data_IF_951531936668
#
_entry.id   IF_951531936668
#
_cell.length_a   1.000
_cell.length_b   1.000
_cell.length_c   1.000
_cell.angle_alpha   90.00
_cell.angle_beta   90.00
_cell.angle_gamma   90.00
#
_symmetry.space_group_name_H-M   'P 1'
#
loop_
_entity.id
_entity.type
_entity.pdbx_description
1 polymer ?
#
# COMPACT_ATOMS: atom_id res chain seq x y z
N UNK A 1 5.68 0.87 -17.10
CA UNK A 1 4.45 1.41 -16.32
C UNK A 1 5.21 1.17 -14.83
N UNK A 2 6.06 0.30 -14.47
CA UNK A 2 6.76 0.34 -13.11
C UNK A 2 7.66 1.35 -13.01
N UNK A 3 8.21 1.80 -13.80
CA UNK A 3 8.91 2.93 -13.24
C UNK A 3 8.54 4.18 -13.10
N UNK A 4 7.03 4.34 -13.21
CA UNK A 4 6.60 5.90 -13.33
C UNK A 4 6.99 6.08 -11.81
N UNK A 5 6.87 7.45 -11.71
CA UNK A 5 6.59 8.05 -10.33
C UNK A 5 5.56 7.93 -9.46
N UNK A 6 4.34 7.74 -10.17
CA UNK A 6 3.27 7.66 -9.57
C UNK A 6 2.94 5.97 -8.95
N UNK A 7 3.45 5.11 -9.85
CA UNK A 7 3.60 4.00 -9.38
C UNK A 7 4.80 3.65 -8.43
N UNK A 8 5.75 4.02 -8.24
CA UNK A 8 6.26 4.27 -7.10
C UNK A 8 5.95 4.34 -5.69
N UNK A 9 5.15 6.00 -5.75
CA UNK A 9 4.43 6.33 -5.13
C UNK A 9 3.60 5.95 -4.27
N UNK A 10 2.46 4.88 -5.29
CA UNK A 10 1.77 4.20 -4.85
C UNK A 10 2.01 2.99 -3.85
N UNK A 11 3.08 2.27 -4.50
CA UNK A 11 3.94 1.29 -3.65
C UNK A 11 4.09 1.45 -2.48
N UNK A 12 5.23 2.59 -2.76
CA UNK A 12 5.76 3.56 -1.09
C UNK A 12 4.54 3.54 -0.01
N UNK A 13 3.18 4.33 -0.70
CA UNK A 13 2.18 4.55 0.36
C UNK A 13 1.56 2.91 1.05
N UNK A 14 1.51 1.54 0.30
CA UNK A 14 1.07 0.48 0.65
C UNK A 14 1.71 0.29 1.14
N UNK A 15 3.23 0.24 1.19
CA UNK A 15 4.18 -0.73 2.13
C UNK A 15 4.48 0.50 3.42
N UNK A 16 4.06 1.42 3.65
CA UNK A 16 3.86 2.49 4.91
C UNK A 16 2.53 2.35 5.90
N UNK A 17 1.74 1.22 4.40
CA UNK A 17 0.02 1.28 5.30
C UNK A 17 -0.93 2.74 5.40
N UNK A 18 -0.71 3.83 4.50
CA UNK A 18 -1.62 4.78 4.24
C UNK A 18 -2.48 4.32 3.10
N UNK A 19 -3.42 4.63 4.38
CA UNK A 19 -5.14 4.74 3.65
C UNK A 19 -5.31 5.47 2.07
N UNK A 20 -5.57 4.63 1.37
CA UNK A 20 -6.19 5.40 0.22
C UNK A 20 -6.34 6.90 0.27
N UNK A 21 -7.67 6.95 0.65
CA UNK A 21 -7.94 7.76 1.68
C UNK A 21 -7.00 9.18 1.97
N UNK A 22 -6.10 8.80 2.66
CA UNK A 22 -5.07 9.79 3.42
C UNK A 22 -3.64 10.55 2.25
N UNK A 23 -4.20 9.46 1.77
CA UNK A 23 -2.84 9.32 0.19
C UNK A 23 -2.53 10.86 -0.76
N UNK A 24 -1.88 11.48 -0.92
CA UNK A 24 -1.84 12.63 -2.05
C UNK A 24 -2.82 12.08 -3.43
N UNK A 25 -3.15 10.96 -3.92
CA UNK A 25 -3.69 10.80 -4.82
C UNK A 25 -4.60 10.75 -5.31
N UNK A 26 -6.20 11.13 -3.64
CA UNK A 26 -7.26 11.69 -4.08
C UNK A 26 -7.31 13.22 -4.84
N UNK A 27 -6.16 13.94 -4.75
CA UNK A 27 -6.35 15.08 -5.12
C UNK A 27 -5.74 15.41 -6.91
N UNK A 28 -5.99 13.87 -7.62
CA UNK A 28 -5.62 13.89 -8.78
C UNK A 28 -6.91 13.47 -9.48
N UNK A 29 -7.41 13.65 -10.45
CA UNK A 29 -8.46 13.16 -11.58
C UNK A 29 -8.53 11.75 -11.70
N UNK A 30 -9.23 11.33 -11.43
CA UNK A 30 -9.29 9.50 -11.49
C UNK A 30 -9.54 9.31 -12.91
N UNK A 31 -9.83 9.93 -14.01
CA UNK A 31 -9.41 9.68 -15.41
C UNK A 31 -8.05 9.57 -15.59
N UNK A 32 -7.17 10.06 -15.31
CA UNK A 32 -6.07 9.94 -15.09
C UNK A 32 -4.66 9.14 -15.45
N UNK A 33 -4.51 8.92 -16.22
CA UNK A 33 -3.15 7.60 -16.29
C UNK A 33 -2.07 7.74 -14.88
N UNK A 34 -1.66 8.84 -14.21
CA UNK A 34 -1.39 9.13 -12.94
C UNK A 34 -1.92 8.41 -11.87
N UNK A 35 -3.04 8.74 -11.97
CA UNK A 35 -4.00 8.24 -10.95
C UNK A 35 -3.93 6.44 -11.52
N UNK A 36 -4.37 6.18 -12.76
CA UNK A 36 -4.21 4.29 -12.60
C UNK A 36 -2.68 4.06 -12.46
N UNK A 37 -2.00 4.69 -12.64
CA UNK A 37 -0.28 4.05 -12.13
C UNK A 37 -0.09 4.34 -10.90
N UNK A 38 -0.35 5.25 -9.89
CA UNK A 38 -0.34 4.86 -8.57
C UNK A 38 -1.36 3.92 -8.18
N UNK A 39 -2.80 3.68 -8.88
CA UNK A 39 -2.97 2.76 -8.53
C UNK A 39 -2.72 0.97 -8.17
N UNK A 40 -1.55 0.85 -9.69
CA UNK A 40 -1.35 -0.09 -9.95
C UNK A 40 0.08 -0.76 -9.15
N UNK A 41 0.51 0.71 -8.52
CA UNK A 41 1.35 0.20 -7.47
C UNK A 41 1.47 0.09 -6.17
N UNK A 42 0.11 1.18 -6.20
CA UNK A 42 -0.57 0.79 -4.45
C UNK A 42 -1.17 -0.85 -4.32
N UNK A 43 -2.12 -1.49 -5.04
CA UNK A 43 -2.78 -2.57 -5.62
C UNK A 43 -1.26 -4.02 -5.82
N UNK A 44 -0.11 -3.48 -6.25
CA UNK A 44 1.16 -4.55 -6.53
C UNK A 44 1.64 -5.05 -5.26
N UNK A 45 1.38 -4.10 -3.92
CA UNK A 45 1.61 -4.69 -2.42
C UNK A 45 0.51 -5.49 -1.60
N UNK A 46 0.83 -6.60 -2.36
CA UNK A 46 -0.55 -7.90 -1.38
C UNK A 46 -0.10 -7.60 -0.33
N UNK A 47 -1.47 -7.25 0.56
CA UNK A 47 -1.66 -6.65 1.85
C UNK A 47 -1.29 -8.33 2.49
N UNK A 48 -1.63 -8.99 1.78
CA UNK A 48 -1.69 -10.65 2.51
C UNK A 48 0.15 -10.49 3.11
N UNK A 49 1.16 -9.97 2.04
CA UNK A 49 2.89 -9.59 2.39
C UNK A 49 3.21 -9.12 3.69
N UNK A 50 2.13 -8.00 3.81
CA UNK A 50 1.96 -6.98 4.71
C UNK A 50 1.24 -8.08 6.16
N UNK A 51 0.79 -8.98 6.05
CA UNK A 51 0.35 -9.40 7.34
C UNK A 51 1.55 -10.55 7.91
N UNK A 52 1.22 -10.04 9.31
CA UNK A 52 2.61 -10.99 10.39
C UNK A 52 3.84 -10.66 9.89
N UNK A 53 4.29 -9.35 9.53
CA UNK A 53 5.32 -8.93 9.97
C UNK A 53 5.97 -8.76 11.56
N UNK A 54 6.08 -9.78 12.00
CA UNK A 54 6.70 -10.02 13.76
C UNK A 54 8.13 -9.51 12.99
N UNK A 55 8.22 -8.22 13.00
CA UNK A 55 10.01 -7.51 13.24
C UNK A 55 10.66 -8.17 14.18
N UNK A 56 11.59 -8.76 13.60
CA UNK A 56 12.60 -9.11 14.29
C UNK A 56 13.59 -8.23 15.83
N UNK A 57 12.81 -7.10 15.47
CA UNK A 57 12.93 -6.56 17.09
C UNK A 57 11.75 -6.92 18.36
N UNK A 58 11.04 -7.66 18.29
CA UNK A 58 10.59 -8.48 19.37
C UNK A 58 9.22 -7.50 20.20
N UNK A 59 8.56 -6.95 18.96
CA UNK A 59 6.97 -6.32 19.79
C UNK A 59 6.14 -7.58 19.56
N UNK A 60 5.68 -7.85 20.81
CA UNK A 60 4.26 -8.62 20.64
C UNK A 60 3.09 -8.61 19.29
N UNK A 61 3.17 -9.61 18.83
CA UNK A 61 2.04 -9.58 17.50
C UNK A 61 0.63 -9.66 18.69
N UNK A 62 -0.19 -8.31 18.78
CA UNK A 62 -1.25 -8.22 19.00
C UNK A 62 -2.44 -8.90 17.70
N UNK A 63 -2.84 -9.73 17.38
CA UNK A 63 -3.86 -9.74 16.47
C UNK A 63 -3.73 -9.91 14.91
N UNK A 64 -3.18 -10.80 14.81
CA UNK A 64 -3.66 -12.20 13.53
C UNK A 64 -4.89 -12.82 14.30
N UNK A 65 -6.18 -12.99 14.27
CA UNK A 65 -6.96 -13.42 15.44
C UNK A 65 -7.37 -14.09 13.40
N UNK A 66 -7.23 -15.45 13.45
CA UNK A 66 -7.95 -16.56 13.39
C UNK A 66 -8.93 -16.79 14.11
N UNK A 67 -9.97 -16.49 13.74
CA UNK A 67 -11.29 -16.89 14.29
C UNK A 67 -10.96 -18.42 13.54
N UNK A 68 -10.85 -19.44 14.96
CA UNK A 68 -11.43 -20.88 14.82
C UNK A 68 -12.51 -20.53 16.36
#
# INVERSE_FOLDING_TARGET
MENSIAYQEGKNAALKRIAIENSAIIKLNENSQRYDDFLAGFNSVNNDELDCGCDSLGSQCSVCDDDE
#
